data_IF_471078648183
#
_entry.id   IF_471078648183
#
_cell.length_a   1.000
_cell.length_b   1.000
_cell.length_c   1.000
_cell.angle_alpha   90.00
_cell.angle_beta   90.00
_cell.angle_gamma   90.00
#
_symmetry.space_group_name_H-M   'P 1'
#
loop_
_entity.id
_entity.type
_entity.pdbx_description
1 polymer ?
#
# COMPACT_ATOMS: atom_id res chain seq x y z
N UNK A 1 50.55 -37.30 31.19
CA UNK A 1 51.90 -36.47 30.12
C UNK A 1 50.52 -35.91 29.25
N UNK A 2 50.30 -34.50 29.18
CA UNK A 2 49.49 -33.68 28.72
C UNK A 2 50.00 -34.12 27.44
N UNK A 3 48.15 -34.47 26.98
CA UNK A 3 47.80 -34.29 25.58
C UNK A 3 47.14 -32.92 25.00
N UNK A 4 47.81 -31.85 25.16
CA UNK A 4 47.54 -30.66 24.54
C UNK A 4 47.18 -30.68 23.02
N UNK A 5 47.85 -31.76 22.41
CA UNK A 5 48.03 -31.70 20.78
C UNK A 5 46.72 -31.95 20.29
N UNK A 6 45.59 -31.35 19.36
CA UNK A 6 44.23 -31.65 19.41
C UNK A 6 44.14 -32.99 18.37
N UNK A 7 45.76 -32.94 17.37
CA UNK A 7 45.39 -34.17 16.24
C UNK A 7 45.47 -35.59 17.01
N UNK A 8 46.37 -35.49 18.35
CA UNK A 8 46.64 -36.83 18.72
C UNK A 8 44.96 -37.25 19.43
N UNK A 9 44.80 -36.41 20.01
CA UNK A 9 43.25 -36.56 20.75
C UNK A 9 42.25 -37.06 19.34
N UNK A 10 42.11 -36.33 18.44
CA UNK A 10 41.15 -36.86 17.55
C UNK A 10 41.69 -38.05 16.80
N UNK A 11 42.70 -38.23 16.91
CA UNK A 11 43.15 -39.69 16.04
C UNK A 11 42.63 -40.89 17.57
N UNK A 12 42.98 -40.38 18.53
CA UNK A 12 42.72 -41.33 19.59
C UNK A 12 41.43 -41.88 19.51
N UNK A 13 40.65 -40.95 19.40
CA UNK A 13 38.60 -41.28 19.34
C UNK A 13 38.31 -41.43 17.89
N UNK A 14 38.91 -41.62 17.53
CA UNK A 14 38.84 -42.32 15.86
C UNK A 14 39.01 -43.35 16.14
N UNK A 15 40.36 -43.88 16.66
CA UNK A 15 40.78 -45.59 16.83
C UNK A 15 39.93 -46.13 17.55
N UNK A 16 38.99 -45.45 19.19
CA UNK A 16 38.15 -45.62 19.75
C UNK A 16 36.74 -46.50 19.02
N UNK A 17 36.25 -45.20 17.87
CA UNK A 17 34.97 -45.57 17.70
C UNK A 17 35.02 -47.03 16.74
N UNK A 18 36.77 -46.90 15.69
CA UNK A 18 36.40 -47.94 15.17
C UNK A 18 36.33 -49.29 15.80
N UNK A 19 37.03 -49.67 16.70
CA UNK A 19 37.13 -50.50 17.57
C UNK A 19 35.65 -50.54 18.39
N UNK A 20 35.10 -49.92 18.98
CA UNK A 20 33.64 -49.87 19.19
C UNK A 20 32.84 -50.74 18.46
N UNK A 21 32.44 -49.90 17.07
CA UNK A 21 31.91 -50.54 16.31
C UNK A 21 32.43 -51.99 15.58
N UNK A 22 33.46 -52.11 15.88
CA UNK A 22 34.11 -53.61 14.90
C UNK A 22 34.69 -53.79 13.95
N UNK A 23 35.43 -52.40 13.47
CA UNK A 23 35.60 -51.89 12.11
C UNK A 23 37.52 -52.56 12.37
N UNK A 24 37.53 -53.79 12.47
CA UNK A 24 39.23 -54.00 12.27
C UNK A 24 39.77 -53.84 11.68
N UNK A 25 39.75 -54.27 10.11
CA UNK A 25 40.48 -53.97 9.11
C UNK A 25 40.72 -52.13 8.44
N UNK A 26 40.12 -51.56 9.13
CA UNK A 26 39.49 -49.97 8.74
C UNK A 26 40.89 -49.22 10.37
N UNK A 27 40.68 -50.43 10.92
CA UNK A 27 41.43 -49.91 12.67
C UNK A 27 43.18 -50.24 11.90
N UNK A 28 43.45 -51.50 11.66
CA UNK A 28 44.51 -52.01 11.89
C UNK A 28 44.97 -50.73 10.51
N UNK A 29 44.48 -50.15 9.22
CA UNK A 29 45.26 -49.44 7.94
C UNK A 29 45.33 -48.02 8.92
N UNK A 30 44.67 -47.47 9.71
CA UNK A 30 44.71 -46.46 10.21
C UNK A 30 45.89 -46.07 11.22
N UNK A 31 45.76 -47.42 12.36
CA UNK A 31 47.43 -48.16 12.89
C UNK A 31 48.53 -48.00 12.15
N UNK A 32 48.61 -48.62 10.77
CA UNK A 32 49.47 -48.84 9.97
C UNK A 32 50.30 -47.15 9.53
N UNK A 33 49.27 -46.11 9.22
CA UNK A 33 49.89 -45.13 8.54
C UNK A 33 49.84 -44.58 9.44
N UNK A 34 49.04 -44.33 10.65
CA UNK A 34 49.87 -43.13 11.77
C UNK A 34 50.83 -43.77 12.66
N UNK A 35 50.86 -44.79 12.75
CA UNK A 35 52.37 -45.58 13.49
C UNK A 35 51.76 -45.57 15.05
N UNK A 36 50.73 -45.55 15.27
CA UNK A 36 50.39 -45.41 16.91
C UNK A 36 49.38 -46.48 17.00
N UNK A 37 49.77 -47.47 18.38
CA UNK A 37 48.55 -48.35 18.41
C UNK A 37 47.39 -47.63 19.82
N UNK A 38 46.53 -48.39 19.01
CA UNK A 38 45.18 -47.93 20.05
C UNK A 38 45.74 -48.54 21.76
N UNK A 39 45.29 -47.61 22.48
CA UNK A 39 45.71 -48.37 23.85
C UNK A 39 44.07 -47.58 24.71
N UNK A 40 43.63 -49.21 24.78
CA UNK A 40 42.08 -49.19 25.59
C UNK A 40 42.18 -48.81 27.25
N UNK A 41 43.76 -48.24 27.45
CA UNK A 41 43.41 -47.29 28.96
C UNK A 41 43.41 -46.32 29.68
N UNK A 42 43.55 -45.73 28.22
CA UNK A 42 43.94 -43.86 27.89
C UNK A 42 42.42 -43.34 27.97
N UNK A 43 40.88 -43.94 27.38
CA UNK A 43 40.08 -43.29 27.44
C UNK A 43 38.88 -43.97 28.17
N UNK A 44 38.36 -43.26 28.35
CA UNK A 44 37.06 -43.48 29.32
C UNK A 44 35.64 -44.40 28.58
N UNK A 45 35.25 -45.61 28.51
CA UNK A 45 34.13 -46.40 27.75
C UNK A 45 32.99 -45.34 27.24
N UNK A 46 32.35 -45.26 26.08
CA UNK A 46 31.97 -44.37 25.33
C UNK A 46 32.40 -43.77 24.37
N UNK A 47 31.44 -43.74 23.66
CA UNK A 47 31.79 -42.84 21.97
C UNK A 47 31.60 -41.32 22.28
N UNK A 48 33.11 -41.12 23.09
CA UNK A 48 32.97 -39.43 23.11
C UNK A 48 32.41 -39.02 21.35
N UNK A 49 33.71 -39.83 20.15
CA UNK A 49 33.86 -39.35 18.97
C UNK A 49 31.47 -39.22 18.48
N UNK A 50 31.34 -40.17 18.87
CA UNK A 50 29.98 -39.73 18.14
C UNK A 50 28.67 -38.80 18.72
N UNK A 51 29.08 -38.67 19.87
CA UNK A 51 28.43 -37.10 20.95
C UNK A 51 28.57 -36.05 20.62
N UNK A 52 30.35 -36.02 20.57
CA UNK A 52 31.04 -35.10 19.40
C UNK A 52 30.34 -34.48 18.07
N UNK A 53 29.89 -35.94 17.15
CA UNK A 53 29.82 -35.81 16.01
C UNK A 53 28.20 -35.24 15.98
N UNK A 54 27.26 -36.14 16.85
CA UNK A 54 25.70 -35.75 16.77
C UNK A 54 25.92 -34.07 17.29
N UNK A 55 26.64 -33.82 18.43
CA UNK A 55 26.31 -32.33 19.15
C UNK A 55 26.90 -31.18 17.89
N UNK A 56 27.34 -31.68 16.90
CA UNK A 56 27.71 -30.49 15.79
C UNK A 56 26.98 -30.73 14.69
N UNK A 57 26.45 -32.01 14.16
CA UNK A 57 24.90 -32.11 13.14
C UNK A 57 24.04 -31.49 14.01
N UNK A 58 23.94 -31.52 15.13
CA UNK A 58 22.41 -30.80 15.54
C UNK A 58 22.76 -29.58 15.77
N UNK A 59 23.68 -28.90 16.12
CA UNK A 59 24.16 -27.28 16.31
C UNK A 59 24.37 -27.03 14.16
N UNK A 60 24.53 -27.86 13.71
CA UNK A 60 24.37 -27.55 11.98
C UNK A 60 23.30 -27.56 11.47
N UNK A 61 22.30 -28.19 12.28
CA UNK A 61 21.10 -28.52 12.13
C UNK A 61 20.06 -27.36 12.33
N UNK A 62 20.31 -26.90 13.34
CA UNK A 62 19.58 -25.64 14.28
C UNK A 62 20.32 -24.59 13.45
N UNK A 63 21.62 -24.50 13.04
CA UNK A 63 21.97 -22.69 12.24
C UNK A 63 20.68 -22.93 10.23
N UNK A 64 21.47 -24.10 9.99
CA UNK A 64 20.24 -24.48 9.20
C UNK A 64 18.76 -24.56 9.22
N UNK A 65 18.48 -22.90 10.01
CA UNK A 65 16.85 -23.08 9.88
C UNK A 65 16.38 -22.80 8.48
N UNK A 66 15.44 -23.57 7.77
CA UNK A 66 15.18 -23.57 6.90
C UNK A 66 14.45 -22.18 6.56
N UNK A 67 15.01 -21.41 5.30
CA UNK A 67 14.58 -20.15 5.24
C UNK A 67 13.00 -20.15 4.51
N UNK A 68 12.54 -21.76 4.30
CA UNK A 68 11.04 -22.04 4.41
C UNK A 68 10.13 -21.99 5.45
N UNK A 69 11.00 -22.76 6.36
CA UNK A 69 10.38 -22.51 7.94
C UNK A 69 10.08 -21.16 8.46
N UNK A 70 11.56 -20.52 8.56
CA UNK A 70 11.63 -18.70 8.40
C UNK A 70 10.36 -18.12 8.18
N UNK A 71 10.37 -18.33 6.61
CA UNK A 71 9.33 -17.35 6.23
C UNK A 71 7.93 -17.74 6.43
N UNK A 72 7.51 -19.00 6.63
CA UNK A 72 6.45 -19.41 7.11
C UNK A 72 5.68 -19.18 8.53
N UNK A 73 7.24 -19.00 9.57
CA UNK A 73 6.98 -18.51 10.87
C UNK A 73 6.53 -16.95 11.05
N UNK A 74 7.43 -16.20 10.00
CA UNK A 74 7.55 -14.94 9.81
C UNK A 74 5.71 -14.51 9.16
N UNK A 75 5.18 -15.36 8.19
CA UNK A 75 3.62 -15.37 7.85
C UNK A 75 2.70 -15.31 8.71
N UNK A 76 2.81 -16.58 9.89
CA UNK A 76 2.03 -17.12 10.95
C UNK A 76 1.87 -15.59 11.68
N UNK A 77 2.92 -15.30 12.19
CA UNK A 77 2.94 -13.90 12.75
C UNK A 77 2.40 -12.34 12.42
N UNK A 78 2.43 -12.50 10.88
CA UNK A 78 1.48 -11.61 10.58
C UNK A 78 0.36 -11.93 10.16
N UNK A 79 -0.12 -13.38 9.90
CA UNK A 79 -1.53 -13.51 10.06
C UNK A 79 -1.90 -13.26 11.74
N UNK A 80 -1.00 -13.60 12.56
CA UNK A 80 -1.46 -13.22 14.14
C UNK A 80 -1.77 -11.98 14.41
N UNK A 81 -0.93 -11.11 13.44
CA UNK A 81 -0.60 -9.48 13.96
C UNK A 81 -2.27 -8.92 13.45
N UNK A 82 -2.41 -9.36 12.07
CA UNK A 82 -3.40 -8.82 11.35
C UNK A 82 -4.70 -9.03 12.17
N UNK A 83 -4.86 -10.41 12.55
CA UNK A 83 -6.29 -10.80 12.89
C UNK A 83 -6.26 -10.90 14.76
N UNK A 84 -5.12 -10.24 15.26
CA UNK A 84 -5.19 -9.09 16.49
C UNK A 84 -5.56 -8.04 16.51
N UNK A 85 -7.12 -7.19 17.11
CA UNK A 85 -7.07 -6.16 16.93
C UNK A 85 -8.41 -5.26 16.30
N UNK A 86 -9.26 -4.54 16.10
CA UNK A 86 -10.32 -4.06 15.73
C UNK A 86 -11.49 -3.58 16.34
N UNK A 87 -11.32 -2.70 17.10
CA UNK A 87 -12.90 -1.97 17.84
C UNK A 87 -13.58 -1.64 16.73
N UNK A 88 -14.84 -1.98 16.55
CA UNK A 88 -16.00 -1.43 16.36
C UNK A 88 -15.89 0.42 15.88
N UNK A 89 -15.39 0.53 15.93
CA UNK A 89 -14.79 2.26 15.88
C UNK A 89 -15.19 3.09 14.54
N UNK A 90 -15.35 2.49 13.27
CA UNK A 90 -15.40 2.63 12.57
C UNK A 90 -16.48 4.08 12.10
N UNK A 91 -16.71 4.65 10.97
CA UNK A 91 -17.51 5.58 10.85
C UNK A 91 -18.92 5.02 9.66
N UNK A 92 -19.75 4.48 10.37
CA UNK A 92 -21.50 3.81 9.66
C UNK A 92 -22.30 4.94 10.18
N UNK A 93 -21.99 5.71 11.19
CA UNK A 93 -23.17 6.86 11.73
C UNK A 93 -23.11 7.86 11.31
N UNK A 94 -24.73 8.12 9.93
CA UNK A 94 -24.37 9.47 9.22
C UNK A 94 -24.79 10.97 9.80
N UNK A 95 -23.92 11.32 10.34
CA UNK A 95 -23.73 12.57 10.67
C UNK A 95 -24.23 13.79 10.14
N UNK A 96 -24.22 14.00 9.15
CA UNK A 96 -24.60 14.75 8.22
C UNK A 96 -24.55 14.83 6.61
N UNK A 97 -26.17 15.29 6.04
CA UNK A 97 -25.94 15.06 4.73
C UNK A 97 -26.40 16.96 4.41
N UNK A 98 -25.20 16.82 2.85
CA UNK A 98 -25.23 18.21 2.46
C UNK A 98 -26.26 18.13 1.50
N UNK A 99 -27.21 18.85 0.98
CA UNK A 99 -28.01 18.86 -0.19
C UNK A 99 -27.72 20.35 -0.92
N UNK A 100 -27.82 20.41 -2.47
CA UNK A 100 -27.86 21.97 -3.36
C UNK A 100 -26.17 22.09 -2.90
N UNK A 101 -25.12 21.71 -2.83
CA UNK A 101 -24.33 21.92 -2.98
C UNK A 101 -23.41 22.73 -4.27
N UNK A 102 -23.72 21.85 -5.20
CA UNK A 102 -23.47 21.89 -6.50
C UNK A 102 -24.79 21.60 -7.47
N UNK A 103 -24.91 22.38 -8.77
CA UNK A 103 -26.23 22.02 -9.20
C UNK A 103 -25.63 20.65 -10.36
N UNK A 104 -24.60 20.55 -10.18
CA UNK A 104 -24.26 18.91 -11.02
C UNK A 104 -24.10 17.98 -9.99
N UNK A 105 -23.46 16.65 -10.88
CA UNK A 105 -22.96 15.51 -9.86
C UNK A 105 -21.58 15.58 -9.27
N UNK A 106 -21.37 15.44 -8.49
CA UNK A 106 -20.06 15.99 -7.44
C UNK A 106 -19.20 14.52 -7.80
N UNK A 107 -17.98 14.39 -7.98
CA UNK A 107 -17.54 13.63 -8.49
C UNK A 107 -16.13 13.09 -7.66
N UNK A 108 -15.64 14.28 -6.59
CA UNK A 108 -14.44 13.93 -5.92
C UNK A 108 -14.81 14.40 -4.28
N UNK A 109 -14.46 14.04 -3.62
CA UNK A 109 -14.41 14.71 -2.55
C UNK A 109 -12.94 13.95 -1.87
N UNK A 110 -12.57 15.02 -0.70
CA UNK A 110 -11.46 15.02 0.04
C UNK A 110 -11.52 15.36 1.76
N UNK A 111 -11.46 15.09 2.57
CA UNK A 111 -11.35 15.38 3.97
C UNK A 111 -10.39 16.28 4.35
N UNK A 112 -10.50 17.57 4.68
CA UNK A 112 -9.45 18.38 5.28
C UNK A 112 -8.74 17.46 6.69
N UNK A 113 -7.37 17.31 6.78
CA UNK A 113 -6.48 16.48 7.79
C UNK A 113 -6.63 17.76 9.51
N UNK A 114 -7.40 16.93 9.94
CA UNK A 114 -7.41 17.62 11.74
C UNK A 114 -8.26 18.98 11.67
N UNK A 115 -9.31 19.08 10.67
CA UNK A 115 -10.34 20.26 10.62
C UNK A 115 -11.63 19.76 10.28
N UNK A 116 -12.95 20.27 10.84
CA UNK A 116 -14.30 19.54 10.17
C UNK A 116 -14.48 20.27 9.14
N UNK A 117 -14.03 20.05 7.88
CA UNK A 117 -14.30 20.57 6.92
C UNK A 117 -13.66 19.63 5.36
N UNK A 118 -14.34 19.98 4.16
CA UNK A 118 -14.31 18.80 3.38
C UNK A 118 -14.10 19.93 2.07
N UNK A 119 -13.52 19.11 1.11
CA UNK A 119 -13.06 19.90 -0.11
C UNK A 119 -14.01 19.19 -1.07
N UNK A 120 -14.61 19.94 -2.22
CA UNK A 120 -15.54 18.62 -3.22
C UNK A 120 -15.53 19.68 -4.89
N UNK A 121 -15.53 18.34 -5.21
CA UNK A 121 -15.40 18.93 -6.73
C UNK A 121 -16.34 18.27 -7.66
N UNK A 122 -16.58 18.77 -8.39
CA UNK A 122 -17.99 18.68 -9.30
C UNK A 122 -18.09 19.05 -10.69
N UNK A 123 -18.58 18.27 -11.29
CA UNK A 123 -18.88 18.20 -12.67
C UNK A 123 -19.81 19.70 -13.04
N UNK A 124 -19.74 20.98 -12.40
CA UNK A 124 -19.80 22.31 -12.95
C UNK A 124 -18.53 22.96 -12.98
N UNK A 125 -17.60 22.14 -13.10
CA UNK A 125 -16.26 23.12 -12.76
C UNK A 125 -15.62 23.85 -11.54
N UNK A 126 -16.32 23.65 -10.72
CA UNK A 126 -15.80 24.30 -9.58
C UNK A 126 -15.66 23.24 -8.37
N UNK A 127 -14.85 24.11 -7.61
CA UNK A 127 -14.31 23.31 -6.24
C UNK A 127 -14.99 24.30 -5.11
N UNK A 128 -15.81 23.84 -3.80
CA UNK A 128 -15.52 24.38 -2.98
C UNK A 128 -14.95 23.62 -1.65
N UNK A 129 -15.04 24.22 -0.71
CA UNK A 129 -14.85 24.69 0.84
C UNK A 129 -15.59 24.02 1.58
N UNK A 130 -16.13 23.48 2.07
CA UNK A 130 -17.25 23.06 3.21
C UNK A 130 -17.16 22.59 4.38
N UNK A 131 -17.98 23.28 5.50
CA UNK A 131 -17.76 23.15 6.79
C UNK A 131 -18.58 21.58 6.92
N UNK A 132 -18.56 20.64 7.84
CA UNK A 132 -19.20 19.70 8.53
C UNK A 132 -20.56 19.94 8.18
N UNK A 133 -20.91 20.89 8.92
CA UNK A 133 -22.85 21.62 9.16
C UNK A 133 -23.01 22.15 7.66
N UNK A 134 -22.20 22.11 6.84
CA UNK A 134 -22.50 22.44 5.09
C UNK A 134 -22.62 23.90 4.56
N UNK A 135 -21.32 24.73 5.66
CA UNK A 135 -21.51 26.26 5.56
C UNK A 135 -20.21 25.96 4.60
N UNK A 136 -20.18 27.21 3.37
CA UNK A 136 -19.48 27.26 2.45
C UNK A 136 -18.26 28.02 2.86
N UNK A 137 -17.57 27.75 2.92
CA UNK A 137 -15.98 28.60 3.72
C UNK A 137 -15.71 29.33 2.06
N UNK A 138 -15.60 29.00 1.21
CA UNK A 138 -15.25 29.30 -0.08
C UNK A 138 -15.46 28.88 -1.32
N UNK A 139 -15.23 29.08 -2.87
CA UNK A 139 -15.83 28.67 -3.86
C UNK A 139 -14.77 29.06 -5.20
N UNK A 140 -14.23 28.53 -5.81
CA UNK A 140 -13.48 28.81 -6.55
C UNK A 140 -14.18 29.55 -7.99
N UNK A 141 -13.58 30.37 -8.59
CA UNK A 141 -13.78 30.53 -9.95
C UNK A 141 -13.26 29.33 -11.08
N UNK A 142 -14.79 29.33 -11.98
CA UNK A 142 -14.24 28.36 -12.95
C UNK A 142 -12.93 28.54 -14.06
N UNK A 143 -12.14 27.79 -13.74
CA UNK A 143 -11.20 27.62 -14.36
C UNK A 143 -10.93 27.22 -15.31
N UNK A 144 -11.48 25.93 -15.66
CA UNK A 144 -11.59 25.36 -16.84
C UNK A 144 -13.14 25.08 -16.90
N UNK A 145 -13.46 24.13 -18.18
CA UNK A 145 -14.69 24.04 -18.56
C UNK A 145 -15.21 22.47 -18.30
N UNK A 146 -14.32 22.30 -18.09
CA UNK A 146 -14.48 20.33 -17.53
C UNK A 146 -14.83 19.96 -16.35
N UNK A 147 -15.81 19.04 -16.15
CA UNK A 147 -15.87 18.62 -14.65
C UNK A 147 -14.53 18.14 -13.46
N UNK A 148 -14.43 18.40 -12.24
CA UNK A 148 -13.32 18.24 -11.30
C UNK A 148 -13.78 16.84 -10.80
N UNK A 149 -12.62 15.89 -11.39
CA UNK A 149 -12.22 14.57 -11.26
C UNK A 149 -11.24 14.10 -9.91
N UNK A 150 -10.62 14.91 -9.90
CA UNK A 150 -9.46 14.24 -8.73
C UNK A 150 -9.27 15.82 -7.65
N UNK A 151 -8.96 15.50 -6.49
CA UNK A 151 -8.39 16.65 -5.61
C UNK A 151 -7.10 15.53 -4.40
N UNK A 152 -6.33 16.29 -4.61
CA UNK A 152 -5.22 16.12 -3.58
C UNK A 152 -4.69 17.33 -2.74
N UNK A 153 -5.33 16.88 -1.24
CA UNK A 153 -4.31 18.36 -0.11
C UNK A 153 -3.09 17.94 0.15
N UNK A 154 -2.01 18.91 0.13
CA UNK A 154 -0.31 18.75 0.47
C UNK A 154 -0.46 18.50 1.71
N UNK A 155 0.42 17.15 1.45
CA UNK A 155 1.00 16.91 3.57
C UNK A 155 1.32 17.95 4.05
N UNK A 156 1.10 17.87 5.02
CA UNK A 156 1.22 19.05 6.03
C UNK A 156 2.78 18.69 6.12
N UNK A 157 3.01 20.06 5.70
CA UNK A 157 4.79 20.20 5.97
C UNK A 157 5.73 20.32 7.13
N UNK A 158 6.37 19.47 7.69
CA UNK A 158 7.36 20.34 8.62
C UNK A 158 8.03 21.18 9.19
N UNK A 159 7.69 22.35 8.06
CA UNK A 159 8.13 23.35 8.41
C UNK A 159 6.65 24.53 7.94
N UNK A 160 6.59 25.58 8.66
CA UNK A 160 5.73 26.15 8.83
C UNK A 160 5.39 27.25 8.02
N UNK A 161 6.24 27.41 6.95
CA UNK A 161 6.08 28.29 5.62
C UNK A 161 5.71 28.19 4.41
N UNK A 162 4.90 26.70 3.86
CA UNK A 162 4.16 27.08 2.82
C UNK A 162 2.55 26.71 3.38
N UNK A 163 1.48 27.44 2.71
CA UNK A 163 0.67 27.60 2.51
C UNK A 163 -0.26 26.36 2.74
N UNK A 164 -0.97 25.51 3.02
CA UNK A 164 -1.77 24.28 2.42
C UNK A 164 -2.21 24.42 1.21
N UNK A 165 -1.76 23.34 0.60
CA UNK A 165 -1.96 23.83 -1.13
C UNK A 165 -2.65 22.48 -1.44
N UNK A 166 -4.04 23.08 -2.52
CA UNK A 166 -4.53 21.90 -2.84
C UNK A 166 -4.29 21.80 -4.53
N UNK A 167 -4.38 20.36 -5.43
CA UNK A 167 -4.21 20.22 -6.51
C UNK A 167 -5.97 19.75 -7.12
N UNK A 168 -5.98 19.98 -8.24
CA UNK A 168 -7.35 19.54 -8.55
C UNK A 168 -7.15 19.54 -10.39
N UNK A 169 -7.57 18.42 -10.72
CA UNK A 169 -7.46 17.93 -12.13
C UNK A 169 -8.83 17.43 -12.69
N UNK A 170 -8.65 18.67 -13.76
CA UNK A 170 -10.18 18.26 -14.76
C UNK A 170 -10.47 17.37 -15.61
N UNK A 171 -11.31 17.18 -16.19
CA UNK A 171 -12.17 16.80 -17.37
C UNK A 171 -11.55 16.60 -18.87
N UNK A 172 -11.07 18.32 -18.92
CA UNK A 172 -10.28 18.73 -19.71
C UNK A 172 -8.46 18.40 -19.68
N UNK A 173 -8.40 17.54 -18.67
CA UNK A 173 -6.54 17.75 -18.89
C UNK A 173 -6.26 18.52 -18.23
N UNK A 174 -6.58 19.61 -17.68
CA UNK A 174 -6.33 20.74 -17.19
C UNK A 174 -5.62 20.39 -15.66
N UNK A 175 -4.63 20.34 -14.89
CA UNK A 175 -4.19 20.79 -13.52
C UNK A 175 -3.68 22.10 -13.12
N UNK A 176 -4.38 21.95 -11.39
CA UNK A 176 -4.10 23.28 -10.99
C UNK A 176 -3.70 23.12 -9.71
N UNK A 177 -2.83 24.53 -9.43
CA UNK A 177 -2.76 24.22 -7.63
C UNK A 177 -3.32 25.64 -7.66
N UNK A 178 -4.04 25.05 -6.14
CA UNK A 178 -4.78 26.57 -5.33
C UNK A 178 -4.36 26.88 -4.07
N UNK A 179 -4.17 27.87 -3.44
CA UNK A 179 -4.56 27.80 -1.90
C UNK A 179 -5.61 27.27 -1.15
N UNK A 180 -5.16 26.42 -0.35
CA UNK A 180 -6.74 25.47 0.12
C UNK A 180 -7.09 26.53 1.13
N UNK A 181 -6.56 27.28 1.54
CA UNK A 181 -7.22 28.25 2.72
C UNK A 181 -8.47 28.82 1.90
N UNK A 182 -7.68 30.12 1.11
CA UNK A 182 -8.15 30.56 0.26
C UNK A 182 -9.12 30.37 -0.95
N UNK A 183 -8.90 29.32 -1.77
CA UNK A 183 -9.43 28.64 -2.85
C UNK A 183 -8.44 29.43 -3.84
N UNK A 184 -7.79 30.02 -3.85
CA UNK A 184 -7.47 31.43 -4.61
C UNK A 184 -6.35 30.40 -5.71
N UNK A 185 -6.12 30.63 -7.29
CA UNK A 185 -5.62 29.88 -8.16
C UNK A 185 -4.44 30.28 -8.03
N UNK A 186 -3.09 29.23 -8.04
CA UNK A 186 -1.70 29.95 -7.71
C UNK A 186 -1.24 29.61 -9.22
N UNK A 187 -1.71 28.27 -9.76
CA UNK A 187 -1.15 28.13 -11.27
C UNK A 187 -1.81 27.22 -11.74
N UNK A 188 -2.28 27.22 -13.08
CA UNK A 188 -3.05 25.82 -13.96
C UNK A 188 -2.04 25.67 -15.41
N UNK A 189 -1.68 24.39 -15.44
CA UNK A 189 -1.20 24.14 -16.84
C UNK A 189 -2.24 22.94 -17.63
N UNK A 190 -2.20 22.55 -18.43
CA UNK A 190 -2.79 21.45 -19.05
C UNK A 190 -1.69 20.68 -19.83
N UNK A 191 -1.33 19.74 -18.54
CA UNK A 191 0.16 19.02 -18.88
C UNK A 191 -0.52 17.44 -19.97
N UNK A 192 -2.28 17.12 -19.61
CA UNK A 192 -2.79 16.58 -20.51
C UNK A 192 -3.71 16.41 -21.58
N UNK A 193 -3.83 16.02 -22.68
CA UNK A 193 -4.65 15.92 -23.67
C UNK A 193 -6.42 15.27 -23.30
N UNK A 194 -6.41 14.53 -22.39
CA UNK A 194 -7.67 14.01 -22.15
C UNK A 194 -7.62 14.13 -20.17
N UNK A 195 -8.51 13.27 -19.54
CA UNK A 195 -9.01 13.29 -18.49
C UNK A 195 -8.15 13.49 -17.54
N UNK A 196 -7.56 13.84 -16.26
CA UNK A 196 -6.68 13.92 -15.42
C UNK A 196 -7.43 13.44 -14.39
N UNK A 197 -7.10 12.39 -14.52
CA UNK A 197 -8.00 11.53 -13.24
C UNK A 197 -7.74 10.61 -12.02
N UNK A 198 -6.26 11.36 -11.97
CA UNK A 198 -5.88 10.93 -10.25
C UNK A 198 -4.38 11.89 -10.16
N UNK A 199 -4.26 12.53 -8.80
CA UNK A 199 -2.81 13.37 -8.40
C UNK A 199 -2.46 12.88 -7.21
N UNK A 200 -1.30 13.09 -7.12
CA UNK A 200 -0.81 12.62 -5.77
C UNK A 200 0.28 13.63 -5.30
N UNK A 201 0.37 13.95 -4.29
CA UNK A 201 1.63 14.81 -3.34
C UNK A 201 3.07 13.84 -3.26
N UNK A 202 3.76 13.87 -3.57
CA UNK A 202 5.06 12.84 -2.78
C UNK A 202 5.31 13.66 -1.50
N UNK A 203 5.75 13.07 -0.85
CA UNK A 203 5.32 13.21 1.12
C UNK A 203 6.55 14.74 1.27
N UNK A 204 6.99 14.59 0.62
CA UNK A 204 8.19 16.03 0.81
C UNK A 204 7.34 17.22 0.36
N UNK A 205 6.58 17.09 -0.48
CA UNK A 205 5.50 17.92 -1.00
C UNK A 205 5.97 18.94 -1.84
N UNK A 206 7.19 18.47 -2.21
CA UNK A 206 7.95 18.79 -3.19
C UNK A 206 7.92 18.89 -4.83
N UNK A 207 7.12 17.49 -4.78
CA UNK A 207 7.08 17.23 -6.28
C UNK A 207 5.06 16.51 -5.85
N UNK A 208 4.76 16.72 -7.09
CA UNK A 208 3.15 15.84 -7.55
C UNK A 208 2.77 14.82 -8.56
N UNK A 209 2.91 14.09 -8.88
CA UNK A 209 2.54 12.95 -9.72
C UNK A 209 1.05 13.57 -10.20
N UNK A 210 0.73 13.00 -12.02
CA UNK A 210 -0.55 13.21 -12.23
C UNK A 210 -0.88 12.13 -13.47
N UNK A 211 -1.70 11.85 -13.09
CA UNK A 211 -2.04 10.33 -14.02
C UNK A 211 -3.77 10.73 -14.64
N UNK A 212 -3.46 10.32 -15.94
CA UNK A 212 -4.32 10.53 -17.00
C UNK A 212 -5.05 9.44 -17.98
N UNK A 213 -5.97 9.82 -18.83
CA UNK A 213 -6.94 8.92 -19.31
C UNK A 213 -6.22 9.14 -20.75
N UNK A 214 -5.25 9.85 -21.11
CA UNK A 214 -4.58 9.78 -22.34
C UNK A 214 -2.83 8.55 -22.74
N UNK A 215 -3.41 8.34 -21.53
CA UNK A 215 -2.15 7.17 -20.85
C UNK A 215 -0.73 8.16 -20.57
N UNK A 216 -0.95 8.78 -20.29
CA UNK A 216 0.49 9.96 -19.38
C UNK A 216 0.80 10.02 -18.29
N UNK A 217 1.86 9.54 -17.45
CA UNK A 217 1.55 10.00 -16.08
C UNK A 217 3.12 11.29 -15.93
N UNK A 218 2.30 12.25 -15.62
CA UNK A 218 3.34 13.32 -15.07
C UNK A 218 4.21 14.03 -13.92
N UNK A 219 5.66 14.20 -13.87
CA UNK A 219 5.74 14.19 -12.44
C UNK A 219 6.15 15.71 -12.92
N UNK A 220 5.57 16.27 -11.77
CA UNK A 220 5.96 17.86 -11.72
C UNK A 220 6.66 18.30 -10.58
N UNK A 221 7.49 19.49 -10.88
CA UNK A 221 8.25 19.57 -9.74
C UNK A 221 7.80 21.49 -8.58
N UNK A 222 7.43 21.64 -7.60
CA UNK A 222 6.69 22.64 -6.76
C UNK A 222 7.77 23.46 -6.23
N UNK A 223 7.65 24.87 -6.72
CA UNK A 223 9.11 25.81 -6.24
C UNK A 223 8.51 25.78 -4.63
N UNK A 224 9.77 25.65 -3.86
CA UNK A 224 9.45 25.84 -2.56
C UNK A 224 9.96 27.18 -1.88
N UNK A 225 9.64 28.23 -3.00
CA UNK A 225 9.82 29.63 -2.35
C UNK A 225 8.69 30.38 -2.66
N UNK A 226 7.82 29.83 -2.24
CA UNK A 226 6.19 30.90 -2.40
C UNK A 226 5.78 31.06 -3.84
N UNK A 227 6.72 30.82 -5.23
CA UNK A 227 6.22 30.82 -6.70
C UNK A 227 5.58 30.11 -6.69
N UNK A 228 4.05 29.89 -6.15
CA UNK A 228 3.28 29.10 -6.63
C UNK A 228 2.84 28.86 -7.94
N UNK A 229 4.02 28.12 -8.57
CA UNK A 229 3.85 27.62 -10.03
C UNK A 229 5.08 25.87 -9.81
N UNK A 230 4.41 25.09 -11.09
CA UNK A 230 4.96 24.19 -11.16
C UNK A 230 5.72 24.08 -12.29
N UNK A 231 6.69 23.67 -12.29
CA UNK A 231 7.80 23.28 -13.87
C UNK A 231 7.10 22.35 -14.51
N UNK A 232 7.37 22.32 -15.96
CA UNK A 232 7.34 21.44 -17.26
C UNK A 232 7.22 20.24 -16.51
N UNK A 233 6.04 18.95 -16.87
CA UNK A 233 6.10 18.07 -16.54
C UNK A 233 6.90 17.23 -17.29
N UNK A 234 8.02 16.44 -16.60
CA UNK A 234 9.02 15.36 -17.05
C UNK A 234 7.40 14.14 -17.42
N UNK A 235 7.33 13.84 -18.60
CA UNK A 235 6.20 13.01 -18.89
C UNK A 235 6.71 11.06 -18.81
N UNK A 236 6.18 10.29 -18.76
CA UNK A 236 6.24 8.43 -19.30
C UNK A 236 4.42 8.71 -19.53
N UNK A 237 4.97 7.42 -20.83
CA UNK A 237 3.86 7.39 -21.94
C UNK A 237 3.33 6.10 -21.17
N UNK A 238 2.09 5.64 -21.51
CA UNK A 238 2.02 4.31 -21.79
C UNK A 238 0.61 4.01 -22.43
N UNK A 239 0.44 2.76 -23.11
CA UNK A 239 -0.29 2.21 -24.18
C UNK A 239 -1.61 2.67 -23.92
N UNK A 240 -2.40 2.18 -22.67
CA UNK A 240 -3.56 2.94 -21.93
C UNK A 240 -3.37 3.57 -20.72
N UNK A 241 -5.48 3.85 -20.95
CA UNK A 241 -5.22 5.18 -19.75
C UNK A 241 -4.08 4.56 -18.36
N UNK A 242 -3.78 5.68 -17.40
CA UNK A 242 -3.62 5.42 -16.09
C UNK A 242 -4.01 5.80 -14.89
N UNK A 243 -5.15 4.99 -14.45
CA UNK A 243 -6.16 4.79 -13.37
C UNK A 243 -5.80 5.46 -12.21
N UNK A 244 -4.55 4.60 -12.07
CA UNK A 244 -4.04 5.68 -10.40
C UNK A 244 -2.68 5.57 -10.00
N UNK A 245 -2.26 6.59 -9.40
CA UNK A 245 -0.84 6.98 -9.25
C UNK A 245 -0.88 6.52 -7.65
N UNK A 246 0.26 6.02 -7.30
CA UNK A 246 0.20 5.95 -5.23
C UNK A 246 1.89 6.22 -5.05
N UNK A 247 2.39 6.68 -4.01
CA UNK A 247 3.63 6.96 -3.53
C UNK A 247 3.44 6.49 -2.55
N UNK A 248 4.72 5.33 -2.49
CA UNK A 248 5.11 4.56 -1.53
C UNK A 248 5.78 4.86 -0.35
N UNK A 249 5.84 3.80 0.91
CA UNK A 249 6.47 4.58 1.59
C UNK A 249 8.20 5.03 2.08
N UNK A 250 8.70 4.72 0.74
CA UNK A 250 10.15 4.92 0.84
C UNK A 250 10.02 6.72 -0.14
N UNK A 251 9.67 7.25 -0.04
CA UNK A 251 9.15 8.96 -0.97
C UNK A 251 10.18 8.69 -2.33
N UNK A 252 10.37 7.58 -2.68
CA UNK A 252 11.36 7.46 -3.76
C UNK A 252 10.55 6.44 -5.32
N UNK A 253 10.00 5.26 -4.55
CA UNK A 253 8.72 4.98 -5.53
C UNK A 253 7.28 5.31 -5.55
N UNK A 254 7.23 5.03 -6.78
CA UNK A 254 5.76 5.11 -7.37
C UNK A 254 5.00 4.22 -7.66
N UNK A 255 3.96 4.01 -7.65
CA UNK A 255 3.16 2.81 -7.80
C UNK A 255 2.01 2.99 -9.09
N UNK A 256 2.21 2.87 -10.08
CA UNK A 256 0.90 3.56 -11.29
C UNK A 256 0.40 2.29 -11.86
N UNK A 257 -0.76 2.40 -11.97
CA UNK A 257 -2.40 1.14 -12.42
C UNK A 257 -2.89 1.64 -13.62
N UNK A 258 -2.18 0.99 -14.84
CA UNK A 258 -2.90 0.71 -16.07
C UNK A 258 -4.09 -0.20 -16.87
N UNK A 259 -4.74 0.58 -17.53
CA UNK A 259 -5.91 -0.26 -17.80
C UNK A 259 -5.81 -0.88 -18.27
N UNK A 260 -6.62 -2.40 -18.60
CA UNK A 260 -6.37 -3.55 -18.98
C UNK A 260 -4.61 -4.40 -18.94
N UNK A 261 -4.31 -4.05 -18.26
CA UNK A 261 -3.58 -4.67 -17.22
C UNK A 261 -3.30 -5.37 -16.02
N UNK A 262 -2.72 -6.39 -15.79
CA UNK A 262 -2.80 -7.24 -14.70
C UNK A 262 -1.41 -6.91 -13.37
N UNK A 263 -0.57 -5.96 -14.26
CA UNK A 263 0.78 -5.21 -13.63
C UNK A 263 0.77 -4.28 -12.85
N UNK A 264 1.03 -4.02 -11.78
CA UNK A 264 1.47 -2.64 -11.41
C UNK A 264 3.21 -2.31 -12.05
N UNK A 265 2.88 -1.24 -11.93
CA UNK A 265 3.91 -0.19 -12.49
C UNK A 265 4.94 0.52 -11.55
N UNK A 266 5.94 -0.02 -11.10
CA UNK A 266 6.87 0.29 -10.26
C UNK A 266 8.02 1.43 -10.79
N UNK A 267 7.44 2.94 -9.98
CA UNK A 267 8.33 4.04 -10.86
C UNK A 267 9.04 4.72 -9.69
N UNK A 268 10.58 4.67 -10.19
CA UNK A 268 11.80 5.59 -9.55
C UNK A 268 11.37 7.02 -9.43
N UNK A 269 11.24 7.69 -8.46
CA UNK A 269 11.44 9.13 -8.20
C UNK A 269 12.65 9.84 -7.47
N UNK A 270 13.50 10.65 -8.50
CA UNK A 270 12.34 11.93 -9.36
C UNK A 270 12.57 11.59 -11.24
N UNK A 271 13.51 10.71 -11.35
CA UNK A 271 13.96 10.51 -12.23
C UNK A 271 12.40 10.08 -13.53
N UNK A 272 11.55 9.34 -13.03
CA UNK A 272 10.39 9.05 -13.74
C UNK A 272 10.52 8.11 -14.50
N UNK A 273 11.29 6.83 -14.08
CA UNK A 273 11.56 5.72 -14.90
C UNK A 273 11.19 4.52 -14.49
N UNK A 274 10.63 4.15 -15.15
CA UNK A 274 10.09 2.59 -14.99
C UNK A 274 11.15 1.26 -14.32
N UNK A 275 11.06 0.87 -13.16
CA UNK A 275 12.35 0.12 -12.62
C UNK A 275 11.61 -1.55 -12.63
N UNK A 276 10.27 -1.85 -12.22
CA UNK A 276 9.71 -3.15 -12.40
C UNK A 276 8.45 -2.55 -12.16
N UNK A 277 7.88 -4.43 -12.75
CA UNK A 277 6.50 -4.41 -12.87
C UNK A 277 5.44 -5.42 -12.00
N UNK A 278 4.97 -5.75 -11.04
CA UNK A 278 4.29 -6.60 -10.53
C UNK A 278 3.12 -7.14 -10.72
N UNK A 279 3.23 -8.26 -10.85
CA UNK A 279 1.97 -8.93 -11.52
C UNK A 279 0.93 -9.07 -9.72
N UNK A 280 -0.31 -8.52 -10.13
CA UNK A 280 -1.49 -8.70 -9.07
C UNK A 280 -2.41 -9.93 -8.84
N UNK A 281 -1.98 -11.26 -10.15
CA UNK A 281 -2.09 -12.07 -10.43
C UNK A 281 -1.88 -13.23 -9.28
N UNK A 282 -2.20 -14.17 -8.23
CA UNK A 282 -1.93 -14.73 -7.68
C UNK A 282 -1.02 -16.00 -7.98
N UNK A 283 -1.38 -16.30 -8.93
CA UNK A 283 -0.49 -17.37 -10.05
C UNK A 283 -0.11 -16.77 -10.43
N UNK A 284 0.59 -15.60 -10.91
CA UNK A 284 1.32 -15.12 -11.87
C UNK A 284 1.42 -15.30 -13.53
N UNK A 285 0.07 -15.48 -13.59
CA UNK A 285 -0.47 -15.68 -15.11
C UNK A 285 -0.18 -14.43 -15.63
N UNK A 286 -0.43 -14.28 -17.13
CA UNK A 286 -0.66 -12.87 -17.95
C UNK A 286 -1.67 -12.71 -18.19
N UNK A 287 -3.31 -13.26 -17.62
CA UNK A 287 -4.32 -13.57 -18.07
C UNK A 287 -4.86 -12.09 -17.39
N UNK A 288 -5.34 -10.72 -18.19
CA UNK A 288 -5.94 -9.71 -17.38
C UNK A 288 -7.33 -10.49 -17.22
N UNK A 289 -7.47 -10.45 -15.93
CA UNK A 289 -9.02 -11.01 -15.54
C UNK A 289 -9.55 -9.57 -14.90
N UNK A 290 -8.91 -8.49 -14.30
CA UNK A 290 -9.20 -7.24 -13.74
C UNK A 290 -7.86 -6.25 -14.12
N UNK A 291 -8.67 -5.15 -13.77
CA UNK A 291 -7.79 -4.19 -13.66
C UNK A 291 -7.40 -3.42 -12.47
N UNK A 292 -6.54 -2.92 -12.07
CA UNK A 292 -6.56 -1.92 -10.61
C UNK A 292 -7.42 -0.34 -10.81
N UNK A 293 -7.83 0.40 -10.55
CA UNK A 293 -8.64 1.52 -10.33
C UNK A 293 -8.47 2.26 -9.90
N UNK A 294 -7.99 2.01 -8.19
CA UNK A 294 -7.50 3.00 -7.05
C UNK A 294 -6.53 2.53 -6.27
N UNK A 295 -6.03 2.96 -6.04
CA UNK A 295 -4.29 2.72 -5.12
C UNK A 295 -4.49 3.13 -3.48
N UNK A 296 -4.30 2.47 -2.59
CA UNK A 296 -3.92 3.32 -1.62
C UNK A 296 -2.77 2.35 0.03
N UNK A 297 -1.90 3.14 0.27
CA UNK A 297 -1.23 2.81 0.93
C UNK A 297 -1.76 2.43 1.95
N UNK A 298 -1.48 1.24 3.13
CA UNK A 298 -2.07 1.59 4.79
C UNK A 298 -1.21 2.35 5.62
N UNK A 299 -2.17 2.61 6.48
CA UNK A 299 -1.62 3.61 7.48
C UNK A 299 -0.54 3.06 8.24
N UNK A 300 -0.21 1.81 8.11
CA UNK A 300 1.13 0.76 8.83
C UNK A 300 2.67 1.08 7.92
N UNK A 301 2.12 1.42 6.33
CA UNK A 301 3.01 1.29 5.81
C UNK A 301 3.57 0.48 4.84
N UNK A 302 3.22 -1.02 5.22
CA UNK A 302 3.33 -2.02 4.99
C UNK A 302 2.89 -2.46 3.84
N UNK A 303 1.53 -2.57 3.54
CA UNK A 303 0.24 -3.11 2.65
C UNK A 303 0.00 -1.92 1.78
N UNK A 304 -0.44 -2.37 0.39
CA UNK A 304 -0.86 -1.75 -0.85
C UNK A 304 -2.43 -2.26 -0.52
N UNK A 305 -3.34 -1.59 -0.55
CA UNK A 305 -4.62 -1.71 -1.05
C UNK A 305 -4.97 -1.94 -2.59
N UNK A 306 -5.31 -2.63 -3.52
CA UNK A 306 -5.95 -2.21 -4.99
C UNK A 306 -7.26 -2.27 -4.85
N UNK A 307 -8.02 -1.83 -5.44
CA UNK A 307 -9.14 -1.99 -5.93
C UNK A 307 -9.36 -2.38 -7.25
N UNK A 308 -10.00 -3.44 -7.61
CA UNK A 308 -10.17 -4.28 -9.13
C UNK A 308 -11.45 -3.33 -9.69
N UNK A 309 -11.49 -3.20 -10.94
CA UNK A 309 -12.62 -2.90 -11.35
C UNK A 309 -13.80 -4.21 -11.73
N UNK A 310 -13.59 -5.42 -10.70
CA UNK A 310 -14.24 -6.55 -10.58
C UNK A 310 -14.07 -6.39 -9.33
N UNK A 311 -15.38 -7.22 -8.57
CA UNK A 311 -15.89 -7.61 -6.93
C UNK A 311 -15.14 -7.63 -6.40
N UNK A 312 -13.53 -7.45 -6.26
CA UNK A 312 -12.72 -8.30 -4.99
C UNK A 312 -11.93 -6.95 -5.00
N UNK A 313 -11.16 -6.62 -3.90
CA UNK A 313 -9.81 -6.01 -3.27
C UNK A 313 -8.72 -6.64 -3.18
N UNK A 314 -7.74 -6.37 -3.61
CA UNK A 314 -6.39 -7.02 -3.33
C UNK A 314 -5.55 -6.00 -1.77
N UNK A 315 -4.80 -6.61 -1.43
CA UNK A 315 -3.64 -6.26 -0.27
C UNK A 315 -2.86 -6.60 -0.71
N UNK A 316 -1.71 -6.05 -0.67
CA UNK A 316 -0.47 -6.47 -1.35
C UNK A 316 0.51 -6.33 -0.27
N UNK A 317 2.03 -7.01 -0.04
CA UNK A 317 2.35 -6.63 0.45
C UNK A 317 3.84 -5.52 -0.19
N UNK A 318 4.70 -4.55 0.50
CA UNK A 318 5.19 -3.32 -0.14
C UNK A 318 6.93 -4.36 -0.33
N UNK A 319 7.01 -5.02 0.53
CA UNK A 319 8.54 -5.08 0.90
C UNK A 319 8.88 -6.58 0.00
N UNK A 320 8.28 -7.24 -0.40
CA UNK A 320 7.44 -8.53 -1.25
C UNK A 320 6.82 -8.65 -2.48
N UNK A 321 5.84 -7.80 -2.83
CA UNK A 321 4.54 -7.63 -3.60
C UNK A 321 3.79 -9.37 -3.78
N UNK A 322 4.10 -9.93 -2.69
CA UNK A 322 2.62 -10.69 -2.42
C UNK A 322 1.42 -10.35 -2.04
N UNK A 323 0.41 -11.00 -2.24
CA UNK A 323 -1.08 -10.70 -1.86
C UNK A 323 -1.13 -11.49 -0.71
N UNK A 324 -1.38 -10.69 -0.01
CA UNK A 324 -1.59 -11.06 1.67
C UNK A 324 -3.25 -11.76 2.07
N UNK A 325 -3.68 -10.32 1.15
CA UNK A 325 -5.45 -11.15 1.49
C UNK A 325 -6.38 -10.47 0.31
N UNK A 326 -7.07 -11.25 0.04
CA UNK A 326 -8.25 -10.92 -0.71
C UNK A 326 -9.97 -10.92 -0.17
N UNK A 327 -10.49 -9.40 -0.57
CA UNK A 327 -11.95 -9.41 -0.05
C UNK A 327 -12.48 -9.37 -1.15
N UNK A 328 -13.71 -10.17 -0.73
CA UNK A 328 -14.77 -10.76 -1.63
C UNK A 328 -16.09 -10.16 -1.82
N UNK A 329 -16.67 -9.97 -2.64
CA UNK A 329 -18.40 -9.73 -2.24
C UNK A 329 -18.80 -8.28 -2.74
N UNK A 330 -17.53 -7.31 -3.30
CA UNK A 330 -17.96 -5.77 -3.38
C UNK A 330 -18.81 -6.07 -4.58
N UNK A 331 -20.32 -5.21 -4.06
CA UNK A 331 -21.48 -5.55 -5.52
C UNK A 331 -20.27 -4.26 -6.49
N UNK A 332 -20.10 -4.85 -7.37
CA UNK A 332 -19.59 -3.72 -9.05
C UNK A 332 -20.55 -4.02 -10.15
N UNK A 333 -20.49 -2.49 -10.60
CA UNK A 333 -21.41 -2.49 -12.36
C UNK A 333 -20.37 -2.06 -12.74
N UNK A 334 -20.99 -2.34 -14.42
CA UNK A 334 -20.05 -1.97 -15.76
C UNK A 334 -19.98 -0.96 -15.80
N UNK A 335 -20.20 0.25 -15.10
CA UNK A 335 -19.88 1.74 -15.06
C UNK A 335 -19.66 2.06 -13.59
N UNK A 336 -19.11 1.37 -12.60
CA UNK A 336 -19.01 2.01 -11.23
C UNK A 336 -17.31 1.47 -10.76
N UNK A 337 -16.67 2.64 -10.83
CA UNK A 337 -15.64 3.02 -10.22
C UNK A 337 -15.04 2.60 -8.95
N UNK A 338 -14.87 1.35 -8.28
CA UNK A 338 -14.70 1.23 -7.07
C UNK A 338 -13.40 2.07 -6.80
N UNK A 339 -13.68 2.67 -5.19
CA UNK A 339 -12.77 3.71 -4.30
C UNK A 339 -12.48 2.79 -3.18
N UNK A 340 -11.54 2.96 -2.15
CA UNK A 340 -11.38 2.52 -1.16
C UNK A 340 -10.66 3.40 -0.01
N UNK A 341 -11.08 3.43 1.21
CA UNK A 341 -10.23 4.19 2.18
C UNK A 341 -9.89 3.08 3.36
N UNK A 342 -8.40 3.45 4.19
CA UNK A 342 -7.72 2.55 5.06
C UNK A 342 -8.91 3.19 6.48
N UNK A 343 -8.90 2.41 7.20
CA UNK A 343 -8.80 3.20 8.70
C UNK A 343 -7.77 3.28 9.51
N UNK A 344 -7.87 4.47 10.03
CA UNK A 344 -6.95 4.39 10.78
C UNK A 344 -6.08 3.86 11.42
N UNK A 345 -6.80 2.59 12.28
CA UNK A 345 -6.13 1.97 12.80
C UNK A 345 -5.98 0.33 12.10
N UNK A 346 -5.71 0.56 10.67
CA UNK A 346 -5.50 -0.57 9.93
C UNK A 346 -6.05 -2.13 9.83
N UNK A 347 -7.45 -1.54 11.11
CA UNK A 347 -8.36 -3.38 10.56
C UNK A 347 -9.61 -3.11 10.08
N UNK A 348 -9.80 -1.99 9.17
CA UNK A 348 -10.84 -1.63 8.72
C UNK A 348 -10.63 -1.51 7.25
N UNK A 349 -11.19 -1.67 6.33
CA UNK A 349 -11.47 -0.81 5.10
C UNK A 349 -13.15 -0.61 4.58
N UNK A 350 -13.08 0.90 4.26
CA UNK A 350 -14.03 0.97 3.90
C UNK A 350 -14.28 1.23 1.94
N UNK A 351 -15.02 0.30 1.68
CA UNK A 351 -15.21 0.55 0.14
C UNK A 351 -16.47 1.10 -0.33
N UNK A 352 -16.26 1.85 -1.42
CA UNK A 352 -17.67 1.86 -2.70
C UNK A 352 -18.01 1.34 -3.53
N UNK A 353 -19.32 0.75 -2.98
CA UNK A 353 -19.89 -0.10 -3.83
C UNK A 353 -21.04 0.05 -4.68
N UNK A 354 -21.35 -0.46 -5.86
CA UNK A 354 -22.52 0.12 -7.05
C UNK A 354 -23.71 0.16 -5.70
N UNK A 355 -24.39 1.10 -6.48
CA UNK A 355 -25.77 1.70 -6.41
C UNK A 355 -25.75 2.17 -5.14
N UNK A 356 -24.78 2.80 -4.44
CA UNK A 356 -24.60 4.16 -3.89
C UNK A 356 -24.21 3.22 -2.44
N UNK A 357 -23.83 1.81 -1.91
CA UNK A 357 -23.28 1.32 -1.13
C UNK A 357 -22.10 1.76 -0.30
N UNK A 358 -21.84 1.42 0.75
CA UNK A 358 -20.42 1.64 1.18
C UNK A 358 -20.91 0.15 2.32
N UNK A 359 -19.38 -0.15 2.02
CA UNK A 359 -18.89 -1.68 2.54
C UNK A 359 -17.60 -1.58 3.53
N UNK A 360 -17.72 -2.24 4.72
CA UNK A 360 -16.73 -2.36 5.34
C UNK A 360 -16.08 -3.77 5.75
N UNK A 361 -14.73 -3.78 5.48
CA UNK A 361 -14.26 -5.36 5.39
C UNK A 361 -13.07 -5.19 6.53
N UNK A 362 -13.51 -6.00 7.80
CA UNK A 362 -12.46 -6.47 8.40
C UNK A 362 -11.02 -7.11 7.76
N UNK A 363 -9.86 -6.15 8.29
CA UNK A 363 -8.72 -6.79 7.46
C UNK A 363 -8.20 -8.15 7.51
N UNK A 364 -8.28 -8.37 9.24
CA UNK A 364 -7.36 -9.93 9.49
C UNK A 364 -8.24 -10.89 9.26
N UNK A 365 -9.82 -10.32 9.16
CA UNK A 365 -10.91 -12.23 8.55
C UNK A 365 -11.05 -12.04 7.53
N UNK A 366 -10.93 -10.86 6.53
CA UNK A 366 -11.22 -10.69 4.95
C UNK A 366 -12.95 -11.16 5.05
N UNK A 367 -13.37 -10.54 6.04
CA UNK A 367 -14.51 -10.88 5.89
C UNK A 367 -15.50 -9.17 5.93
N UNK A 368 -16.46 -9.03 4.92
CA UNK A 368 -17.40 -8.57 5.16
C UNK A 368 -18.07 -8.09 6.59
N UNK A 369 -17.72 -7.34 7.57
CA UNK A 369 -18.56 -7.30 8.90
C UNK A 369 -20.00 -5.86 8.75
N UNK A 370 -19.61 -5.10 8.09
CA UNK A 370 -20.75 -3.81 7.82
C UNK A 370 -21.32 -3.19 6.57
N UNK A 371 -22.18 -3.22 6.13
CA UNK A 371 -22.95 -2.56 4.82
C UNK A 371 -24.10 -1.66 5.36
N UNK A 372 -23.76 -0.24 4.61
CA UNK A 372 -24.88 0.72 4.65
C UNK A 372 -25.02 1.76 3.23
N UNK A 373 -26.52 1.78 2.94
CA UNK A 373 -26.79 3.09 1.42
C UNK A 373 -26.17 4.10 2.35
N UNK A 374 -25.13 4.51 1.86
CA UNK A 374 -25.07 5.76 1.50
C UNK A 374 -25.88 7.29 0.61
N UNK A 375 -25.99 6.59 -0.06
CA UNK A 375 -26.11 7.05 -1.13
C UNK A 375 -27.69 6.18 -2.36
N UNK A 376 -28.43 6.80 -2.97
CA UNK A 376 -29.50 6.45 -3.71
C UNK A 376 -29.14 6.18 -5.42
N UNK A 377 -27.99 7.18 -5.75
CA UNK A 377 -26.95 6.80 -6.70
C UNK A 377 -25.75 6.46 -6.92
N UNK A 378 -24.84 5.85 -7.84
CA UNK A 378 -23.42 5.60 -7.66
C UNK A 378 -22.58 6.55 -6.59
N UNK A 379 -21.55 5.99 -5.64
CA UNK A 379 -20.91 7.17 -4.96
C UNK A 379 -19.71 6.56 -5.38
N UNK A 380 -19.31 8.09 -5.82
CA UNK A 380 -17.68 8.62 -6.85
C UNK A 380 -16.77 8.45 -6.44
N UNK A 381 -16.93 9.29 -4.91
CA UNK A 381 -16.41 9.83 -3.85
C UNK A 381 -15.87 9.20 -2.70
N UNK A 382 -14.75 8.79 -1.91
CA UNK A 382 -14.78 8.15 -0.80
C UNK A 382 -13.28 8.91 -0.12
N UNK A 383 -13.25 9.39 1.58
CA UNK A 383 -12.49 10.35 1.75
C UNK A 383 -12.63 10.14 2.99
N UNK A 384 -11.69 9.30 3.69
CA UNK A 384 -11.93 9.38 5.38
C UNK A 384 -10.81 9.86 5.93
N UNK A 385 -10.99 10.76 6.95
CA UNK A 385 -10.01 11.54 8.28
C UNK A 385 -10.05 10.69 9.26
N UNK A 386 -8.65 9.71 9.07
CA UNK A 386 -8.13 9.73 10.74
C UNK A 386 -7.95 10.48 11.68
N UNK A 387 -7.97 11.64 11.94
CA UNK A 387 -7.84 12.34 13.33
C UNK A 387 -9.52 12.43 13.77
N UNK A 388 -10.55 12.57 12.99
CA UNK A 388 -11.78 12.87 13.09
C UNK A 388 -12.45 11.58 13.61
N UNK A 389 -11.68 10.63 13.05
CA UNK A 389 -12.69 8.99 12.56
C UNK A 389 -13.85 9.49 11.54
N UNK A 390 -13.46 10.48 10.93
CA UNK A 390 -14.93 10.62 10.00
C UNK A 390 -14.36 10.24 8.19
N UNK A 391 -15.60 9.85 7.97
CA UNK A 391 -15.91 9.39 6.80
C UNK A 391 -16.65 10.60 5.36
N UNK A 392 -16.17 11.02 4.57
CA UNK A 392 -17.32 11.99 3.63
C UNK A 392 -17.20 11.12 2.38
N UNK A 393 -18.48 11.03 2.30
CA UNK A 393 -19.05 10.26 0.79
C UNK A 393 -19.48 10.90 -0.73
N UNK A 394 -19.42 11.29 -1.71
CA UNK A 394 -20.03 11.91 -3.04
C UNK A 394 -20.65 11.08 -3.96
N UNK A 395 -21.47 11.57 -4.59
CA UNK A 395 -22.32 10.73 -5.43
C UNK A 395 -22.76 11.69 -6.35
N UNK A 396 -23.54 10.65 -7.75
CA UNK A 396 -24.26 11.56 -8.68
C UNK A 396 -25.27 11.76 -8.14
N UNK A 397 -25.85 11.56 -6.85
CA UNK A 397 -27.34 12.04 -6.15
C UNK A 397 -26.87 13.15 -6.06
N UNK A 398 -25.87 14.38 -6.16
CA UNK A 398 -25.63 15.94 -5.58
C UNK A 398 -25.46 15.81 -4.17
N UNK A 399 -25.50 14.87 -3.74
CA UNK A 399 -25.19 14.99 -2.40
C UNK A 399 -23.91 14.17 -1.87
N UNK A 400 -23.29 15.37 -0.52
CA UNK A 400 -21.98 14.89 0.16
C UNK A 400 -22.44 14.54 1.24
N UNK A 401 -22.17 13.23 1.92
CA UNK A 401 -22.54 12.52 3.32
C UNK A 401 -21.42 12.55 4.38
N UNK A 402 -21.41 12.70 5.36
CA UNK A 402 -20.52 12.78 6.56
C UNK A 402 -20.95 11.88 7.48
N UNK A 403 -19.94 10.90 8.00
CA UNK A 403 -19.90 9.54 8.49
C UNK A 403 -19.18 9.67 9.34
N UNK A 404 -20.08 9.65 11.12
CA UNK A 404 -18.57 9.57 12.24
C UNK A 404 -18.92 8.19 12.80
N UNK A 405 -17.98 7.71 14.09
CA UNK A 405 -18.57 7.25 14.73
C UNK A 405 -20.23 6.91 15.54
N UNK A 406 -20.51 5.71 15.72
CA UNK A 406 -22.06 5.80 16.34
C UNK A 406 -21.44 6.22 17.83
N UNK A 407 -22.27 7.17 18.47
CA UNK A 407 -22.00 8.26 19.79
C UNK A 407 -22.85 6.46 20.78
#
# INVERSE_FOLDING_TARGET
MDSRDPEQLALLLVQQFLREQGYESALNAVEKESKSKYMEAKLSRGSMLLEMVYTHIEAELSKEEDPEAAANKALAAEEERLLQGGRNDYPAALACTIRDLHPANIISVTCWPDRPQVVTGSGDSVVRLITHGGDVVWQTKKVSMGGVLCLALSPPAPSTTRPPQLLVGWMDGTVALLNAATGELQHAARPHRKYAIRLRWTRDGSHFLSASWDGSLALHHCSEGGGAAFSTPTTLPYATAVHDVEVLPDGHTAVASVRDSNYLRLISLPELTETDRVNMNAKGDDHVSFSATALEVSPCQQYLLVCTDGPRLLMLSIQGWRQVRNFYGLAVEKFHQPSAAWHSSGHYILAAAAAGWVYIFHVGSAKLVHKFKAHESNTRGLSYDPQLNTLATCSFDKTVKIYAQAA
#
